data_IF_669128014791
#
_entry.id   IF_669128014791
#
_cell.length_a   1.000
_cell.length_b   1.000
_cell.length_c   1.000
_cell.angle_alpha   90.00
_cell.angle_beta   90.00
_cell.angle_gamma   90.00
#
_symmetry.space_group_name_H-M   'P 1'
#
loop_
_entity.id
_entity.type
_entity.pdbx_description
1 polymer ?
#
# COMPACT_ATOMS: atom_id res chain seq x y z
N UNK A 1 75.87 7.61 -29.40
CA UNK A 1 76.45 6.07 -30.23
C UNK A 1 74.57 5.83 -30.08
N UNK A 2 73.85 6.03 -31.07
CA UNK A 2 73.84 5.11 -32.53
C UNK A 2 72.92 3.86 -32.07
N UNK A 3 72.03 4.11 -32.52
CA UNK A 3 71.30 3.94 -34.08
C UNK A 3 69.97 3.47 -34.67
N UNK A 4 69.02 4.49 -35.10
CA UNK A 4 67.93 4.10 -35.84
C UNK A 4 67.52 2.81 -36.04
N UNK A 5 66.09 2.72 -36.62
CA UNK A 5 65.95 1.75 -36.88
C UNK A 5 64.00 1.85 -37.13
N UNK A 6 63.53 2.49 -38.28
CA UNK A 6 62.07 2.20 -38.68
C UNK A 6 62.55 2.22 -40.33
N UNK A 7 61.30 1.86 -40.98
CA UNK A 7 60.40 0.86 -40.63
C UNK A 7 60.10 0.00 -42.25
N UNK A 8 59.00 -1.03 -42.82
CA UNK A 8 58.23 -0.51 -43.23
C UNK A 8 56.78 -0.41 -43.14
N UNK A 9 55.99 -0.08 -43.90
CA UNK A 9 54.48 0.13 -44.49
C UNK A 9 54.05 -1.20 -45.04
N UNK A 10 52.99 -1.79 -44.95
CA UNK A 10 52.25 -1.89 -46.30
C UNK A 10 50.87 -2.33 -45.80
N UNK A 11 49.89 -1.29 -47.07
CA UNK A 11 48.75 -1.44 -47.17
C UNK A 11 48.10 -2.54 -47.29
N UNK A 12 47.26 -3.19 -47.24
CA UNK A 12 45.75 -3.54 -47.90
C UNK A 12 44.33 -3.93 -47.01
N UNK A 13 43.42 -3.93 -47.47
CA UNK A 13 42.17 -4.62 -47.11
C UNK A 13 40.89 -3.85 -46.55
N UNK A 14 40.06 -2.94 -47.44
CA UNK A 14 38.66 -2.89 -47.63
C UNK A 14 37.83 -3.89 -46.70
N UNK A 15 36.93 -3.85 -45.92
CA UNK A 15 36.00 -4.41 -45.38
C UNK A 15 35.15 -3.40 -44.51
N UNK A 16 34.29 -2.50 -45.19
CA UNK A 16 33.40 -2.09 -44.42
C UNK A 16 32.34 -2.68 -44.31
N UNK A 17 31.42 -3.45 -43.22
CA UNK A 17 30.28 -3.96 -42.07
C UNK A 17 29.83 -2.97 -41.88
N UNK A 18 28.75 -2.26 -42.70
CA UNK A 18 27.91 -1.49 -41.81
C UNK A 18 26.78 -1.78 -40.54
N UNK A 19 27.54 -2.04 -39.53
CA UNK A 19 26.41 -2.42 -38.69
C UNK A 19 25.21 -1.11 -38.72
N UNK A 20 24.10 -1.34 -39.30
CA UNK A 20 23.03 -0.77 -38.80
C UNK A 20 22.30 -0.22 -37.41
N UNK A 21 22.62 0.91 -37.27
CA UNK A 21 21.85 1.75 -36.58
C UNK A 21 20.49 1.36 -36.33
N UNK A 22 19.77 0.37 -35.73
CA UNK A 22 18.35 0.25 -35.65
C UNK A 22 18.00 1.65 -35.25
N UNK A 23 16.59 2.01 -35.13
CA UNK A 23 16.19 3.60 -35.49
C UNK A 23 15.94 3.00 -33.64
N UNK A 24 15.89 4.90 -33.36
CA UNK A 24 15.30 4.72 -31.69
C UNK A 24 14.40 3.86 -31.35
N UNK A 25 14.00 2.66 -31.38
CA UNK A 25 13.00 1.59 -30.97
C UNK A 25 12.74 2.05 -29.65
N UNK A 26 10.98 2.16 -29.37
CA UNK A 26 10.29 2.56 -28.37
C UNK A 26 10.77 2.04 -26.88
N UNK A 27 11.05 2.81 -26.16
CA UNK A 27 11.82 2.44 -25.16
C UNK A 27 10.81 1.93 -23.67
N UNK A 28 11.54 0.47 -23.68
CA UNK A 28 11.18 -0.83 -23.19
C UNK A 28 10.21 -0.35 -22.03
N UNK A 29 8.90 -0.54 -22.10
CA UNK A 29 8.12 -0.67 -21.00
C UNK A 29 8.80 -1.03 -19.93
N UNK A 30 8.76 -0.86 -18.48
CA UNK A 30 10.01 -1.47 -17.45
C UNK A 30 8.70 -2.55 -16.84
N UNK A 31 9.72 -4.26 -17.09
CA UNK A 31 8.98 -5.33 -16.88
C UNK A 31 8.16 -5.18 -15.26
N UNK A 32 7.25 -5.02 -15.61
CA UNK A 32 6.38 -5.38 -14.33
C UNK A 32 6.03 -6.42 -13.73
N UNK A 33 6.32 -7.34 -12.56
CA UNK A 33 6.20 -8.27 -12.05
C UNK A 33 4.64 -8.95 -12.60
N UNK A 34 3.73 -9.62 -12.62
CA UNK A 34 2.60 -10.35 -13.54
C UNK A 34 1.70 -9.95 -11.79
N UNK A 35 2.44 -10.37 -10.25
CA UNK A 35 1.35 -10.29 -9.64
C UNK A 35 1.77 -8.57 -8.79
N UNK A 36 1.99 -7.70 -9.44
CA UNK A 36 1.83 -5.72 -9.41
C UNK A 36 0.81 -5.56 -10.44
N UNK A 37 0.87 -6.28 -11.53
CA UNK A 37 0.15 -6.16 -12.94
C UNK A 37 -1.23 -6.51 -12.48
N UNK A 38 -1.53 -7.32 -11.68
CA UNK A 38 -2.62 -8.14 -11.30
C UNK A 38 -3.39 -7.73 -9.90
N UNK A 39 -2.32 -6.59 -9.25
CA UNK A 39 -3.18 -6.58 -8.13
C UNK A 39 -4.68 -5.59 -7.72
N UNK A 40 -5.57 -6.34 -7.18
CA UNK A 40 -6.88 -5.70 -6.82
C UNK A 40 -6.49 -4.54 -6.52
N UNK A 41 -7.60 -3.30 -7.07
CA UNK A 41 -7.46 -2.28 -7.08
C UNK A 41 -8.85 -1.62 -6.26
N UNK A 42 -9.99 -2.30 -5.99
CA UNK A 42 -11.19 -2.01 -5.77
C UNK A 42 -11.67 -3.12 -5.31
N UNK A 43 -12.68 -3.30 -4.63
CA UNK A 43 -13.11 -4.48 -3.47
C UNK A 43 -14.48 -5.75 -5.08
N UNK A 44 -14.27 -4.71 -6.21
CA UNK A 44 -15.07 -5.74 -6.80
C UNK A 44 -13.97 -6.70 -7.74
N UNK A 45 -12.73 -6.08 -7.32
CA UNK A 45 -11.76 -7.16 -7.74
C UNK A 45 -11.00 -8.31 -6.97
N UNK A 46 -11.93 -8.05 -5.68
CA UNK A 46 -11.59 -9.33 -5.01
C UNK A 46 -12.32 -10.56 -4.88
N UNK A 47 -11.61 -11.74 -5.48
CA UNK A 47 -12.31 -12.84 -5.76
C UNK A 47 -11.84 -13.99 -4.23
N UNK A 48 -13.11 -14.70 -3.67
CA UNK A 48 -13.61 -15.25 -2.71
C UNK A 48 -13.50 -14.18 -1.58
N UNK A 49 -13.48 -13.16 -1.49
CA UNK A 49 -13.92 -12.39 -0.27
C UNK A 49 -15.15 -11.82 0.25
N UNK A 50 -16.25 -12.67 -0.37
CA UNK A 50 -17.29 -11.69 -0.43
C UNK A 50 -18.42 -11.44 0.86
N UNK A 51 -17.82 -12.37 1.61
CA UNK A 51 -18.65 -11.95 2.79
C UNK A 51 -17.52 -10.90 3.77
N UNK A 52 -16.43 -10.51 3.65
CA UNK A 52 -15.77 -9.48 3.58
C UNK A 52 -15.84 -8.50 3.82
N UNK A 53 -16.17 -8.18 1.68
CA UNK A 53 -16.89 -7.21 0.78
C UNK A 53 -18.59 -6.64 1.62
N UNK A 54 -19.42 -7.75 1.79
CA UNK A 54 -20.39 -7.66 2.47
C UNK A 54 -20.13 -6.71 3.70
N UNK A 55 -19.47 -7.06 4.94
CA UNK A 55 -19.11 -6.40 5.87
C UNK A 55 -18.72 -5.22 6.10
N UNK A 56 -17.56 -4.82 4.59
CA UNK A 56 -17.38 -2.96 4.91
C UNK A 56 -18.85 -2.49 4.15
N UNK A 57 -18.97 -3.08 3.31
CA UNK A 57 -20.22 -2.42 2.29
C UNK A 57 -21.42 -1.43 3.56
N UNK A 58 -21.88 -3.09 4.18
CA UNK A 58 -22.66 -2.49 5.27
C UNK A 58 -22.66 -1.48 6.39
N UNK A 59 -20.92 -1.29 6.67
CA UNK A 59 -20.62 -0.36 7.44
C UNK A 59 -20.56 0.87 6.49
N UNK A 60 -20.24 1.00 5.09
CA UNK A 60 -20.32 2.55 4.74
C UNK A 60 -21.49 2.41 4.11
N UNK A 61 -22.39 1.69 4.07
CA UNK A 61 -23.66 2.18 3.49
C UNK A 61 -25.00 2.99 4.73
N UNK A 62 -24.51 2.01 5.86
CA UNK A 62 -24.87 2.71 6.93
C UNK A 62 -24.01 3.97 7.97
N UNK A 63 -23.20 4.18 7.05
CA UNK A 63 -22.44 5.59 7.54
C UNK A 63 -21.38 4.97 8.84
N UNK A 64 -22.00 3.89 9.59
CA UNK A 64 -21.24 3.48 10.56
C UNK A 64 -19.96 2.65 10.39
N UNK A 65 -19.04 3.39 10.04
CA UNK A 65 -17.68 3.21 10.06
C UNK A 65 -16.38 3.13 11.08
N UNK A 66 -15.95 1.65 11.83
CA UNK A 66 -15.30 1.51 12.36
C UNK A 66 -14.36 2.32 12.72
N UNK A 67 -13.67 2.83 13.71
CA UNK A 67 -12.09 3.03 13.78
C UNK A 67 -11.22 2.39 13.66
N UNK A 68 -11.28 0.64 14.01
CA UNK A 68 -10.07 -0.21 13.75
C UNK A 68 -10.74 -1.65 13.01
N UNK A 69 -10.01 -1.62 11.98
CA UNK A 69 -10.53 -3.20 11.29
C UNK A 69 -8.96 -4.05 11.65
N UNK A 70 -9.44 -5.28 11.84
CA UNK A 70 -8.16 -6.68 11.73
C UNK A 70 -8.63 -7.25 10.61
N UNK A 71 -7.71 -7.42 9.19
CA UNK A 71 -7.62 -8.65 8.42
C UNK A 71 -7.01 -9.56 8.56
N UNK A 72 -7.73 -11.29 9.25
CA UNK A 72 -7.17 -11.84 8.88
C UNK A 72 -6.73 -12.94 8.07
N UNK A 73 -6.17 -13.95 7.87
CA UNK A 73 -5.95 -14.77 7.18
C UNK A 73 -4.67 -15.30 6.89
N UNK A 74 -4.41 -16.30 5.80
CA UNK A 74 -2.98 -16.76 5.42
C UNK A 74 -1.80 -15.89 5.18
N UNK A 75 -1.10 -16.05 4.63
CA UNK A 75 0.02 -15.17 4.49
C UNK A 75 -0.21 -14.98 2.67
N UNK A 76 -0.30 -14.09 2.13
CA UNK A 76 -0.30 -14.06 0.67
C UNK A 76 -2.11 -14.17 0.36
N UNK A 77 -2.48 -14.22 1.11
CA UNK A 77 -4.22 -13.80 0.85
C UNK A 77 -4.55 -12.44 0.32
N UNK A 78 -4.06 -11.61 0.16
CA UNK A 78 -3.53 -10.24 -0.08
C UNK A 78 -4.34 -8.99 0.89
N UNK A 79 -4.30 -9.49 2.08
CA UNK A 79 -4.39 -8.42 3.42
C UNK A 79 -4.19 -7.06 3.36
N UNK A 80 -3.11 -6.93 2.97
CA UNK A 80 -2.36 -5.42 2.82
C UNK A 80 -3.26 -4.73 1.48
N UNK A 81 -3.20 -5.73 0.63
CA UNK A 81 -3.99 -5.45 -0.69
C UNK A 81 -5.45 -4.41 -0.29
N UNK A 82 -5.78 -5.35 0.69
CA UNK A 82 -7.26 -5.04 0.96
C UNK A 82 -6.86 -3.93 1.85
N UNK A 83 -6.31 -3.66 2.73
CA UNK A 83 -6.16 -2.48 3.74
C UNK A 83 -6.06 -1.16 2.97
N UNK A 84 -5.04 -1.42 1.82
CA UNK A 84 -5.39 -0.32 0.82
C UNK A 84 -6.41 -0.17 -0.24
N UNK A 85 -6.89 -0.73 -0.18
CA UNK A 85 -8.29 -0.84 -1.23
C UNK A 85 -8.69 0.21 0.24
N UNK A 86 -9.33 -0.39 1.47
CA UNK A 86 -10.23 0.02 2.51
C UNK A 86 -9.92 1.68 2.74
N UNK A 87 -8.38 1.69 2.86
CA UNK A 87 -7.68 3.03 3.19
C UNK A 87 -8.54 4.37 1.60
N UNK A 88 -8.36 3.41 0.88
CA UNK A 88 -9.03 4.19 -0.92
C UNK A 88 -10.33 4.54 -0.68
N UNK A 89 -11.03 3.68 -0.23
CA UNK A 89 -12.29 3.89 0.02
C UNK A 89 -12.70 4.61 1.19
N UNK A 90 -12.19 4.74 1.88
CA UNK A 90 -12.19 5.94 2.95
C UNK A 90 -11.96 7.37 3.04
N UNK A 91 -11.10 7.48 1.94
CA UNK A 91 -10.40 8.71 1.69
C UNK A 91 -10.75 9.18 0.08
N UNK A 92 -11.99 8.43 -0.75
CA UNK A 92 -12.26 8.85 -2.13
C UNK A 92 -12.98 9.74 -1.97
N UNK A 93 -12.11 10.47 -2.99
CA UNK A 93 -12.70 11.83 -3.33
C UNK A 93 -12.54 11.70 -4.97
N UNK A 94 -13.29 12.04 -5.80
CA UNK A 94 -12.97 12.81 -6.93
C UNK A 94 -12.73 13.86 -7.56
N UNK A 95 -11.95 14.25 -8.79
CA UNK A 95 -11.64 15.50 -8.94
C UNK A 95 -12.27 16.57 -9.44
N UNK A 96 -13.46 16.28 -9.81
CA UNK A 96 -14.94 16.75 -10.11
C UNK A 96 -15.56 17.52 -9.00
N UNK A 97 -15.10 17.00 -8.01
CA UNK A 97 -16.14 16.88 -6.22
C UNK A 97 -17.46 16.75 -6.19
N UNK A 98 -17.56 15.64 -7.52
CA UNK A 98 -18.76 15.03 -7.37
C UNK A 98 -19.30 13.94 -5.89
N UNK A 99 -17.82 13.36 -5.96
CA UNK A 99 -17.67 12.30 -4.56
C UNK A 99 -16.76 12.76 -3.57
N UNK A 100 -17.68 13.30 -2.41
CA UNK A 100 -16.33 13.54 -1.01
C UNK A 100 -16.90 13.07 -0.21
N UNK A 101 -16.94 11.76 0.21
CA UNK A 101 -17.40 10.77 1.10
C UNK A 101 -16.83 9.59 0.88
N UNK A 102 -16.87 9.06 2.12
CA UNK A 102 -15.99 7.46 2.31
C UNK A 102 -17.31 6.69 1.32
N UNK A 103 -16.79 5.89 -0.02
CA UNK A 103 -17.57 4.77 -0.57
C UNK A 103 -16.75 3.61 -0.89
N UNK A 104 -17.48 3.01 -1.01
CA UNK A 104 -16.35 1.66 -1.83
C UNK A 104 -16.80 1.18 -3.03
N UNK A 105 -17.40 2.50 -3.80
CA UNK A 105 -17.63 2.19 -5.62
C UNK A 105 -16.81 3.74 -5.78
N UNK A 106 -15.57 2.68 -6.17
CA UNK A 106 -14.73 3.67 -7.03
C UNK A 106 -14.37 3.28 -8.78
N UNK A 107 -15.31 3.79 -9.37
CA UNK A 107 -15.39 3.23 -10.82
C UNK A 107 -14.31 4.33 -11.62
N UNK A 108 -13.30 4.88 -10.66
CA UNK A 108 -12.63 5.87 -11.49
C UNK A 108 -11.42 5.72 -10.37
N UNK A 109 -9.90 6.46 -10.93
CA UNK A 109 -9.04 7.17 -10.32
C UNK A 109 -9.48 8.21 -9.35
N UNK A 110 -9.78 8.05 -7.78
CA UNK A 110 -10.11 9.63 -7.20
C UNK A 110 -8.34 10.33 -6.96
N UNK A 111 -8.49 11.12 -6.62
CA UNK A 111 -7.27 11.96 -6.23
C UNK A 111 -6.21 11.49 -5.76
N UNK A 112 -6.41 10.91 -4.63
CA UNK A 112 -5.85 10.28 -3.24
C UNK A 112 -5.27 8.07 -3.75
N UNK A 113 -5.90 7.96 -4.85
CA UNK A 113 -5.93 6.42 -5.17
C UNK A 113 -4.57 5.86 -5.73
N UNK A 114 -3.91 6.79 -6.43
CA UNK A 114 -2.76 6.75 -7.07
C UNK A 114 -1.62 6.83 -5.85
N UNK A 115 -1.47 7.57 -5.24
CA UNK A 115 -0.32 7.33 -4.04
C UNK A 115 -0.64 6.39 -3.10
N UNK A 116 -1.77 6.09 -2.49
CA UNK A 116 -2.41 5.14 -1.29
C UNK A 116 -2.00 3.36 -2.15
N UNK A 117 -2.13 3.53 -3.15
CA UNK A 117 -2.12 2.07 -4.36
C UNK A 117 -0.16 2.28 -4.38
N UNK A 118 0.41 3.11 -4.15
CA UNK A 118 1.94 3.15 -4.31
C UNK A 118 2.40 3.33 -3.01
N UNK A 119 1.46 3.25 -1.91
CA UNK A 119 2.53 3.36 -0.74
C UNK A 119 3.18 4.92 -0.37
N UNK A 120 2.96 5.87 -1.08
CA UNK A 120 3.31 7.09 -0.46
C UNK A 120 2.81 8.08 -0.34
N UNK A 121 0.78 8.35 0.18
CA UNK A 121 0.50 9.23 0.39
C UNK A 121 0.62 9.25 1.66
N UNK A 122 0.93 10.77 2.25
CA UNK A 122 1.23 11.51 3.51
C UNK A 122 -0.06 11.13 4.68
N UNK A 123 -1.19 10.81 4.49
CA UNK A 123 -2.07 10.72 5.58
C UNK A 123 -2.62 9.10 5.89
N UNK A 124 -1.88 8.32 4.54
CA UNK A 124 -1.72 6.55 4.74
C UNK A 124 -0.59 6.15 5.22
N UNK A 125 -0.29 5.74 6.38
CA UNK A 125 1.05 5.44 6.71
C UNK A 125 0.94 3.43 7.06
N UNK A 126 1.98 3.13 6.49
CA UNK A 126 2.04 1.90 6.56
C UNK A 126 2.99 1.51 7.53
N UNK A 127 3.09 0.36 8.32
CA UNK A 127 4.09 0.02 8.93
C UNK A 127 4.39 -1.65 8.81
N UNK A 128 5.29 -2.61 8.69
CA UNK A 128 5.17 -3.93 9.25
C UNK A 128 5.78 -4.04 10.30
N UNK A 129 5.01 -4.91 11.56
CA UNK A 129 5.23 -4.65 12.29
C UNK A 129 6.36 -5.87 12.90
N UNK A 130 6.62 -6.65 11.54
CA UNK A 130 8.11 -7.34 11.50
C UNK A 130 8.96 -6.68 11.68
N UNK A 131 9.06 -5.52 11.14
CA UNK A 131 10.60 -5.05 10.53
C UNK A 131 10.54 -3.93 11.91
N UNK A 132 9.18 -3.17 12.34
CA UNK A 132 9.56 -2.40 13.37
C UNK A 132 8.79 -3.00 14.34
N UNK A 133 9.28 -3.69 15.49
CA UNK A 133 8.53 -4.50 16.50
C UNK A 133 8.49 -3.19 17.97
N UNK A 134 9.58 -2.59 17.81
CA UNK A 134 9.76 -1.37 19.07
C UNK A 134 8.76 -0.42 19.42
N UNK A 135 8.93 -0.14 20.96
CA UNK A 135 7.76 0.34 21.28
C UNK A 135 7.80 1.99 20.85
N UNK A 136 9.03 2.26 20.32
CA UNK A 136 9.12 3.74 19.99
C UNK A 136 8.47 4.25 18.42
N UNK A 137 8.55 2.93 17.40
CA UNK A 137 7.95 2.70 16.36
C UNK A 137 6.13 3.26 16.79
N UNK A 138 5.63 2.57 17.42
CA UNK A 138 4.04 2.95 17.96
C UNK A 138 3.89 4.52 18.54
N UNK A 139 4.97 5.07 19.58
CA UNK A 139 4.83 5.79 20.23
C UNK A 139 4.84 7.12 18.90
N UNK A 140 5.43 7.04 17.99
CA UNK A 140 5.63 7.52 17.06
C UNK A 140 4.11 7.81 15.95
N UNK A 141 3.49 6.72 15.78
CA UNK A 141 2.43 6.76 15.56
C UNK A 141 1.43 6.97 16.38
N UNK A 142 1.02 6.91 17.65
CA UNK A 142 0.45 7.36 18.37
C UNK A 142 0.79 8.90 18.78
N UNK A 143 1.79 9.47 18.64
CA UNK A 143 1.92 11.00 18.68
C UNK A 143 1.11 11.39 17.58
N UNK A 144 1.45 10.89 15.96
CA UNK A 144 0.63 11.62 14.62
C UNK A 144 -0.52 11.30 14.96
N UNK A 145 -1.00 10.27 15.81
CA UNK A 145 -2.33 10.51 15.38
C UNK A 145 -3.60 11.48 16.17
N UNK A 146 -2.24 12.17 17.17
CA UNK A 146 -2.97 13.37 17.43
C UNK A 146 -3.35 14.63 16.16
N UNK A 147 -2.60 14.43 15.23
CA UNK A 147 -2.56 16.16 14.03
C UNK A 147 -4.15 15.03 12.79
N UNK A 148 -4.47 16.01 12.62
CA UNK A 148 -5.46 15.80 11.85
C UNK A 148 -4.79 15.75 10.34
N UNK A 149 -5.12 14.96 9.42
CA UNK A 149 -4.78 14.73 8.23
C UNK A 149 -4.61 15.62 7.26
N UNK A 150 -3.58 15.66 6.09
CA UNK A 150 -3.00 16.96 5.78
C UNK A 150 -3.81 17.31 4.58
N UNK A 151 -4.60 16.07 4.10
CA UNK A 151 -5.01 16.17 2.76
C UNK A 151 -6.21 15.57 2.45
N UNK A 152 -6.62 13.99 3.25
CA UNK A 152 -7.29 13.08 3.05
C UNK A 152 -8.09 13.74 3.95
N UNK A 153 -9.25 12.74 3.71
CA UNK A 153 -10.53 13.16 4.94
C UNK A 153 -9.97 12.40 6.37
N UNK A 154 -9.19 10.88 6.19
CA UNK A 154 -9.10 9.74 7.30
C UNK A 154 -7.48 9.86 7.32
N UNK A 155 -6.74 10.14 8.40
CA UNK A 155 -5.22 9.28 8.60
C UNK A 155 -5.32 8.25 8.84
N UNK A 156 -4.91 7.41 8.01
CA UNK A 156 -5.11 5.65 8.07
C UNK A 156 -3.73 4.95 8.16
N UNK A 157 -4.08 4.46 9.09
CA UNK A 157 -2.52 3.68 9.49
C UNK A 157 -2.69 2.29 9.40
N UNK A 158 -1.83 1.41 8.32
CA UNK A 158 -1.90 0.21 8.26
C UNK A 158 -0.96 -0.44 8.67
N UNK A 159 -1.07 -1.51 9.75
CA UNK A 159 -0.36 -2.61 10.61
C UNK A 159 -0.03 -3.41 10.10
N UNK A 160 0.88 -4.30 9.12
CA UNK A 160 0.61 -5.06 8.84
C UNK A 160 1.41 -6.21 9.41
N UNK A 161 1.31 -7.65 10.26
CA UNK A 161 1.94 -8.63 10.41
C UNK A 161 1.56 -8.00 12.16
N UNK A 162 0.41 -8.00 12.63
CA UNK A 162 0.42 -7.13 14.11
C UNK A 162 0.94 -8.00 15.04
N UNK A 163 0.41 -8.94 14.45
CA UNK A 163 1.16 -10.39 15.88
C UNK A 163 2.91 -10.08 16.22
N UNK A 164 3.45 -9.39 15.21
CA UNK A 164 4.83 -9.66 15.28
C UNK A 164 4.96 -8.05 16.72
N UNK A 165 4.33 -7.11 16.99
CA UNK A 165 4.57 -6.14 17.86
C UNK A 165 4.94 -6.95 19.57
N UNK A 166 5.89 -6.56 19.85
CA UNK A 166 6.25 -7.06 21.46
C UNK A 166 4.91 -6.01 22.18
N UNK A 167 4.84 -6.81 23.00
CA UNK A 167 3.70 -6.39 24.44
C UNK A 167 3.51 -5.02 24.57
N UNK A 168 4.56 -4.66 25.15
CA UNK A 168 5.18 -3.33 24.97
C UNK A 168 4.45 -1.94 24.12
N UNK A 169 4.80 -2.89 23.11
CA UNK A 169 4.50 -1.88 21.80
C UNK A 169 2.88 -1.86 21.30
N UNK A 170 2.49 -3.19 21.68
CA UNK A 170 0.74 -3.46 21.71
C UNK A 170 0.23 -2.98 22.90
N UNK A 171 0.38 -2.56 23.95
CA UNK A 171 0.19 -1.99 25.09
C UNK A 171 0.08 -0.85 24.61
N UNK A 172 1.40 -0.53 24.29
CA UNK A 172 1.00 1.49 23.99
C UNK A 172 -0.08 1.57 22.84
N UNK A 173 -0.41 0.71 22.16
CA UNK A 173 -1.30 1.16 20.57
C UNK A 173 -3.15 1.35 22.26
N UNK A 174 -2.74 0.24 23.29
CA UNK A 174 -4.43 0.00 23.54
C UNK A 174 -5.19 1.39 23.60
N UNK A 175 -4.02 2.11 24.48
CA UNK A 175 -4.48 3.70 24.96
C UNK A 175 -5.30 4.60 23.81
N UNK A 176 -4.21 4.33 22.45
CA UNK A 176 -4.83 4.93 21.45
C UNK A 176 -6.29 4.52 21.35
N UNK A 177 -6.74 2.99 20.75
CA UNK A 177 -7.60 2.32 20.55
C UNK A 177 -8.69 2.50 20.97
N UNK A 178 -8.53 3.15 22.90
CA UNK A 178 -9.59 3.24 23.52
C UNK A 178 -10.62 4.53 23.30
N UNK A 179 -9.68 5.16 22.92
CA UNK A 179 -10.09 6.82 22.50
C UNK A 179 -9.44 7.17 21.11
N UNK A 180 -9.85 6.87 19.98
CA UNK A 180 -9.40 7.24 18.90
C UNK A 180 -10.16 8.48 18.78
N UNK A 181 -9.18 9.48 17.63
CA UNK A 181 -9.77 10.52 17.36
C UNK A 181 -10.70 10.51 15.79
N UNK A 182 -11.56 10.55 15.50
CA UNK A 182 -12.58 10.47 14.98
C UNK A 182 -11.92 10.82 13.20
N UNK A 183 -10.89 11.42 13.44
CA UNK A 183 -10.27 11.52 12.02
C UNK A 183 -8.95 10.36 12.07
N UNK A 184 -8.81 9.47 13.04
CA UNK A 184 -7.97 8.87 12.70
C UNK A 184 -8.72 7.01 12.41
N UNK A 185 -7.92 5.86 11.02
CA UNK A 185 -8.63 4.69 11.22
C UNK A 185 -7.32 4.11 11.35
N UNK A 186 -7.67 2.62 11.87
CA UNK A 186 -6.54 2.14 11.90
C UNK A 186 -7.02 0.65 10.89
N UNK A 187 -5.97 0.03 10.55
CA UNK A 187 -6.14 -1.56 9.51
C UNK A 187 -5.16 -2.57 10.28
N UNK A 188 -5.57 -3.19 11.12
CA UNK A 188 -4.15 -4.43 11.67
C UNK A 188 -4.44 -5.36 10.73
N UNK A 189 -3.60 -5.82 9.78
CA UNK A 189 -3.45 -7.31 9.31
C UNK A 189 -2.46 -8.35 10.28
N UNK A 190 -2.97 -9.67 10.08
CA UNK A 190 -2.49 -10.40 10.95
C UNK A 190 -2.77 -11.89 10.40
N UNK A 191 -1.47 -13.10 10.09
CA UNK A 191 -1.86 -14.18 10.11
C UNK A 191 -2.17 -15.04 11.16
N UNK A 192 -2.24 -14.53 12.56
CA UNK A 192 -2.52 -15.41 13.43
C UNK A 192 -4.12 -14.79 13.81
N UNK A 193 -4.90 -15.98 14.56
CA UNK A 193 -6.03 -15.98 14.34
C UNK A 193 -6.12 -16.67 15.70
N UNK A 194 -5.62 -16.51 17.17
CA UNK A 194 -6.30 -17.66 18.00
C UNK A 194 -8.08 -17.20 18.46
N UNK A 195 -8.56 -18.33 17.87
CA UNK A 195 -10.14 -18.27 18.06
C UNK A 195 -11.32 -18.06 17.12
N UNK A 196 -10.71 -17.06 16.07
CA UNK A 196 -11.54 -16.75 14.72
C UNK A 196 -11.41 -16.99 13.67
N UNK A 197 -12.43 -17.82 12.58
CA UNK A 197 -11.95 -18.21 11.23
C UNK A 197 -11.93 -16.91 10.23
N UNK A 198 -10.98 -17.02 9.30
CA UNK A 198 -10.30 -16.14 8.14
C UNK A 198 -11.73 -15.26 7.68
N UNK A 199 -11.27 -13.93 7.76
CA UNK A 199 -12.39 -12.95 7.98
C UNK A 199 -11.71 -11.30 8.40
N UNK A 200 -12.42 -10.73 8.18
CA UNK A 200 -12.55 -9.48 8.48
C UNK A 200 -13.08 -9.14 9.95
N UNK A 201 -12.73 -9.05 10.99
CA UNK A 201 -13.49 -8.59 12.44
C UNK A 201 -13.19 -7.04 12.11
N UNK A 202 -14.20 -6.24 12.05
CA UNK A 202 -14.45 -4.91 12.52
C UNK A 202 -14.72 -4.84 13.85
N UNK A 203 -13.80 -3.96 14.93
CA UNK A 203 -14.04 -3.51 16.33
C UNK A 203 -14.77 -2.48 16.46
N UNK A 204 -15.62 -3.06 16.96
CA UNK A 204 -16.50 -1.64 17.44
C UNK A 204 -16.07 -0.51 17.99
N UNK A 205 -16.35 1.01 17.89
CA UNK A 205 -15.94 2.13 18.78
C UNK A 205 -16.29 1.77 20.07
N UNK A 206 -15.58 1.32 21.33
CA UNK A 206 -16.07 1.41 22.57
C UNK A 206 -16.99 2.66 22.90
#
# INVERSE_FOLDING_TARGET
>A
MSDAGAPPDKSDGAGQSGLGLGSPGEAAKPYRVLARKYRPSSFDDLIGQEAMVRTVSNAFETGRIPQAWILTGVRGVGKTTTARILARALNYEKPDGSVKGPTIHMPDLGVHCQAIMESRHMDVLEMDAASHTGVDDVRQINDSVRYAPASARYKVYIIDEVHMLSTAAFNAFLKTLEEPPEHAKFVFATTEIQGAGHGTVALPAF
#
